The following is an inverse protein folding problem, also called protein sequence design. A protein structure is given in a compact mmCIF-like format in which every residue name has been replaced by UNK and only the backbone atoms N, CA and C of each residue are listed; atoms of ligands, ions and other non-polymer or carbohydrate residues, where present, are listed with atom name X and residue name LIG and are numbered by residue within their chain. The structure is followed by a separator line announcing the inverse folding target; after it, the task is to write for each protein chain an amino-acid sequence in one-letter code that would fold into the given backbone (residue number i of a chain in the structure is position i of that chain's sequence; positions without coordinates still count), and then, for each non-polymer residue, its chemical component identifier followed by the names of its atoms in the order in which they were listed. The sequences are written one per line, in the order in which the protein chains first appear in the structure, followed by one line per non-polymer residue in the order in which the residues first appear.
data_IF_281154365654
#
_entry.id   IF_281154365654
#
_cell.length_a   1.000
_cell.length_b   1.000
_cell.length_c   1.000
_cell.angle_alpha   90.00
_cell.angle_beta   90.00
_cell.angle_gamma   90.00
#
_symmetry.space_group_name_H-M   'P 1'
#
loop_
_entity.id
_entity.type
_entity.pdbx_description
1 polymer ?
#
# COMPACT_ATOMS: atom_id res chain seq x y z
N UNK A 1 -26.07 6.73 11.48
CA UNK A 1 -24.47 6.08 11.42
C UNK A 1 -24.46 6.27 13.23
N UNK A 2 -23.16 5.43 13.32
CA UNK A 2 -22.55 5.67 14.92
C UNK A 2 -21.65 6.60 15.38
N UNK A 3 -21.59 7.28 16.55
CA UNK A 3 -20.05 7.94 16.72
C UNK A 3 -18.94 7.29 16.46
N UNK A 4 -18.93 6.00 16.73
CA UNK A 4 -17.59 5.55 16.18
C UNK A 4 -17.71 5.11 14.76
N UNK A 5 -18.35 5.00 13.78
CA UNK A 5 -18.36 5.27 12.31
C UNK A 5 -17.69 6.68 12.09
N UNK A 6 -18.34 7.72 12.42
CA UNK A 6 -18.53 9.14 12.54
C UNK A 6 -16.61 9.25 12.95
N UNK A 7 -15.91 9.11 13.96
CA UNK A 7 -14.99 9.23 14.19
C UNK A 7 -13.70 8.34 13.58
N UNK A 8 -13.72 7.18 12.63
CA UNK A 8 -13.21 6.44 11.96
C UNK A 8 -13.20 6.77 10.93
N UNK A 9 -13.83 7.60 10.41
CA UNK A 9 -14.19 8.15 8.97
C UNK A 9 -13.55 9.78 8.71
N UNK A 10 -12.97 9.89 9.89
CA UNK A 10 -12.29 11.27 10.07
C UNK A 10 -10.41 11.07 10.51
N UNK A 11 -10.86 9.92 11.52
CA UNK A 11 -9.32 9.46 11.20
C UNK A 11 -8.67 9.04 9.99
N UNK A 12 -9.53 8.18 9.11
CA UNK A 12 -9.31 7.79 7.67
C UNK A 12 -8.90 9.03 7.29
N UNK A 13 -9.91 9.80 7.26
CA UNK A 13 -9.44 11.17 6.10
C UNK A 13 -8.13 11.78 6.63
N UNK A 14 -7.70 11.68 8.00
CA UNK A 14 -6.28 12.51 8.35
C UNK A 14 -5.34 11.61 7.78
N UNK A 15 -5.57 10.26 8.17
CA UNK A 15 -4.09 8.97 7.65
C UNK A 15 -4.32 9.25 5.90
N UNK A 16 -5.15 9.74 5.12
CA UNK A 16 -4.97 9.85 3.49
C UNK A 16 -3.92 11.20 3.66
N UNK A 17 -5.13 12.27 4.12
CA UNK A 17 -3.80 13.50 3.92
C UNK A 17 -2.47 13.66 4.03
N UNK A 18 -2.10 12.46 4.97
CA UNK A 18 -0.98 12.56 5.77
C UNK A 18 -0.07 11.84 4.95
N UNK A 19 -0.61 10.42 4.18
CA UNK A 19 0.07 9.30 3.74
C UNK A 19 -0.18 9.38 2.25
N UNK A 20 -1.00 10.43 1.43
CA UNK A 20 -1.31 9.61 0.78
C UNK A 20 -0.31 9.78 -0.81
N UNK A 21 -0.27 9.09 -1.65
CA UNK A 21 0.65 8.35 -2.68
C UNK A 21 0.50 9.81 -3.71
N UNK A 22 1.66 9.94 -3.84
CA UNK A 22 2.02 11.26 -4.86
C UNK A 22 1.55 11.35 -6.34
N UNK A 23 1.66 10.12 -6.94
CA UNK A 23 0.80 9.90 -8.43
C UNK A 23 -0.51 8.32 -8.03
N UNK A 24 -0.39 8.32 -9.29
CA UNK A 24 -1.30 7.14 -9.33
C UNK A 24 -1.16 5.37 -8.62
N UNK A 25 -1.91 5.59 -8.35
CA UNK A 25 -2.20 4.39 -7.74
C UNK A 25 -2.82 3.44 -7.52
N UNK A 26 -2.79 2.19 -8.61
CA UNK A 26 -3.34 0.52 -8.82
C UNK A 26 -3.38 -0.44 -8.35
N UNK A 27 -4.23 -1.14 -7.38
CA UNK A 27 -4.49 -2.68 -7.36
C UNK A 27 -4.17 -3.60 -8.62
N UNK A 28 -3.65 -4.86 -8.77
CA UNK A 28 -3.85 -6.03 -9.84
C UNK A 28 -3.31 -7.00 -9.44
N UNK A 29 -4.59 -7.81 -10.12
CA UNK A 29 -4.62 -9.58 -9.97
C UNK A 29 -5.01 -10.20 -11.46
N UNK A 30 -3.79 -10.51 -11.67
CA UNK A 30 -3.68 -10.66 -13.30
C UNK A 30 -3.86 -9.89 -14.01
N UNK A 31 -5.35 -10.17 -14.80
CA UNK A 31 -5.49 -9.25 -15.89
C UNK A 31 -6.85 -7.85 -15.15
N UNK A 32 -7.18 -8.08 -13.75
CA UNK A 32 -7.81 -7.24 -13.10
C UNK A 32 -7.45 -6.13 -12.89
N UNK A 33 -7.71 -4.93 -12.89
CA UNK A 33 -6.89 -3.78 -12.41
C UNK A 33 -7.96 -2.64 -11.54
N UNK A 34 -7.90 -2.17 -10.31
CA UNK A 34 -8.59 -1.35 -9.91
C UNK A 34 -7.88 -0.39 -9.68
N UNK A 35 -8.16 0.89 -9.79
CA UNK A 35 -7.59 2.16 -9.45
C UNK A 35 -8.14 2.72 -8.40
N UNK A 36 -7.47 2.79 -6.93
CA UNK A 36 -7.03 3.35 -6.41
C UNK A 36 -6.26 4.57 -5.93
N UNK A 37 -6.24 5.56 -6.81
CA UNK A 37 -6.04 6.74 -6.68
C UNK A 37 -6.77 7.85 -6.01
N UNK A 38 -6.08 7.87 -4.91
CA UNK A 38 -6.91 8.43 -4.21
C UNK A 38 -7.68 8.26 -3.12
N UNK A 39 -7.92 6.96 -2.73
CA UNK A 39 -8.63 5.95 -2.41
C UNK A 39 -7.49 5.01 -1.29
N UNK A 40 -6.44 4.94 -1.38
CA UNK A 40 -5.86 3.77 -0.40
C UNK A 40 -4.53 4.73 -0.42
N UNK A 41 -3.80 4.75 0.99
CA UNK A 41 -2.64 5.25 1.00
C UNK A 41 -1.31 4.10 1.54
N UNK A 42 -0.22 4.61 1.84
CA UNK A 42 0.72 4.18 2.58
C UNK A 42 0.86 3.80 4.00
N UNK A 43 1.15 3.31 4.34
CA UNK A 43 1.30 3.10 6.23
C UNK A 43 3.10 2.94 5.94
N UNK A 44 3.46 2.34 6.29
CA UNK A 44 4.86 1.75 7.03
C UNK A 44 5.62 1.75 5.72
N UNK A 45 7.31 2.23 5.29
CA UNK A 45 7.87 2.21 4.07
C UNK A 45 9.30 1.83 4.84
N UNK A 46 9.84 0.87 4.04
CA UNK A 46 11.68 0.65 4.21
C UNK A 46 12.05 0.95 3.41
N UNK A 47 13.16 2.21 3.92
CA UNK A 47 14.03 2.17 2.58
C UNK A 47 15.25 1.62 2.73
N UNK A 48 15.94 1.58 1.82
CA UNK A 48 17.76 0.85 1.84
C UNK A 48 18.61 2.39 0.77
N UNK A 49 19.87 3.07 1.32
CA UNK A 49 20.35 3.59 1.07
C UNK A 49 21.38 2.57 0.47
N UNK A 50 21.40 2.66 -0.95
CA UNK A 50 22.75 1.81 -1.88
C UNK A 50 23.94 3.23 -2.14
N UNK A 51 25.25 2.68 -1.49
CA UNK A 51 26.01 3.73 -2.08
C UNK A 51 26.97 2.97 -2.94
N UNK A 52 26.84 4.02 -4.48
CA UNK A 52 27.39 3.88 -5.64
C UNK A 52 28.15 4.70 -6.35
N UNK A 53 29.12 4.45 -7.47
CA UNK A 53 30.26 5.16 -8.00
C UNK A 53 29.79 7.01 -8.26
N UNK A 54 28.38 6.41 -8.29
CA UNK A 54 27.82 8.09 -8.74
C UNK A 54 26.55 8.27 -7.51
N UNK A 55 26.81 7.86 -6.61
CA UNK A 55 26.08 8.64 -5.40
C UNK A 55 25.62 7.68 -4.55
N UNK A 56 24.56 7.97 -3.83
CA UNK A 56 23.56 7.45 -3.20
C UNK A 56 22.28 7.14 -3.58
N UNK A 57 21.38 5.84 -4.19
CA UNK A 57 20.68 5.37 -4.33
C UNK A 57 19.34 5.26 -3.41
N UNK A 58 18.39 5.53 -3.14
CA UNK A 58 17.19 5.05 -2.08
C UNK A 58 16.32 3.85 -3.27
N UNK A 59 16.65 3.09 -2.42
CA UNK A 59 16.10 1.47 -2.75
C UNK A 59 14.61 1.73 -2.29
N UNK A 60 13.54 1.20 -2.34
CA UNK A 60 12.54 0.60 -1.90
C UNK A 60 12.59 -0.58 -1.56
N UNK A 61 12.26 -1.20 -0.01
CA UNK A 61 12.47 -2.25 -0.01
C UNK A 61 10.72 -3.12 0.70
N UNK A 62 10.21 -2.91 1.89
CA UNK A 62 9.25 -3.33 2.36
C UNK A 62 8.01 -2.08 2.25
N UNK A 63 7.06 -2.04 2.10
CA UNK A 63 6.09 -1.22 1.92
C UNK A 63 4.37 -1.59 2.66
N UNK A 64 3.81 -1.29 3.23
CA UNK A 64 2.21 -1.14 4.01
C UNK A 64 1.51 -0.74 3.45
N UNK A 65 0.53 -0.88 2.24
CA UNK A 65 -0.63 -0.10 2.32
C UNK A 65 -1.97 -0.48 2.97
N UNK A 66 -2.35 0.54 3.14
CA UNK A 66 -3.83 0.67 3.77
C UNK A 66 -5.00 0.81 2.76
N UNK A 67 -6.05 -0.27 2.48
CA UNK A 67 -6.55 0.18 1.49
C UNK A 67 -8.34 0.01 2.45
N UNK A 68 -8.93 0.51 2.14
CA UNK A 68 -10.51 0.96 2.27
C UNK A 68 -11.06 -0.68 1.43
N UNK A 69 -11.69 -1.60 2.88
CA UNK A 69 -12.49 -2.66 2.35
C UNK A 69 -13.30 -2.70 0.92
N UNK A 70 -13.81 -1.71 1.06
CA UNK A 70 -14.82 -1.60 0.26
C UNK A 70 -14.14 -1.22 -1.54
N UNK A 71 -12.78 -0.58 -0.94
CA UNK A 71 -12.41 -0.52 -2.56
C UNK A 71 -11.54 -1.99 -3.27
N UNK A 72 -11.96 -2.84 -2.78
CA UNK A 72 -11.63 -4.20 -3.58
C UNK A 72 -12.53 -4.74 -3.42
N UNK A 73 -12.96 -5.92 -4.43
CA UNK A 73 -13.89 -6.54 -4.67
C UNK A 73 -14.02 -8.55 -3.83
N UNK A 74 -12.19 -8.37 -3.18
CA UNK A 74 -12.27 -9.71 -2.89
C UNK A 74 -10.65 -9.22 -1.97
N UNK A 75 -10.56 -10.18 -0.95
CA UNK A 75 -9.41 -10.31 -0.02
C UNK A 75 -7.93 -10.10 -0.85
N UNK A 76 -6.84 -9.28 -0.34
CA UNK A 76 -5.76 -8.88 -0.83
C UNK A 76 -5.18 -10.81 -0.75
N UNK A 77 -3.98 -10.99 -1.54
CA UNK A 77 -3.70 -12.31 -1.91
C UNK A 77 -2.26 -12.04 -2.01
N UNK A 78 -1.34 -13.25 -1.81
CA UNK A 78 -0.35 -13.05 -2.38
C UNK A 78 -0.08 -13.49 -3.92
N UNK A 79 1.05 -12.67 -4.20
CA UNK A 79 1.53 -12.63 -5.57
C UNK A 79 0.74 -11.34 -6.52
N UNK A 80 -0.82 -10.55 -6.11
CA UNK A 80 -1.09 -9.41 -5.98
C UNK A 80 -0.05 -8.07 -6.07
N UNK A 81 -0.51 -7.59 -6.79
CA UNK A 81 0.65 -6.13 -7.58
C UNK A 81 0.14 -5.00 -6.98
N UNK A 82 0.65 -4.39 -6.11
CA UNK A 82 0.82 -2.61 -6.08
C UNK A 82 1.35 -2.03 -7.14
N UNK A 83 0.75 -0.93 -8.42
CA UNK A 83 1.55 -0.13 -9.14
C UNK A 83 1.61 0.84 -8.58
N UNK A 84 2.51 2.02 -8.27
CA UNK A 84 2.82 3.25 -7.32
C UNK A 84 3.39 3.87 -8.17
N UNK A 85 3.14 4.89 -9.13
CA UNK A 85 4.06 6.13 -9.82
C UNK A 85 4.59 6.85 -8.18
N UNK A 86 5.39 6.58 -8.64
CA UNK A 86 6.42 7.49 -7.23
C UNK A 86 7.46 8.79 -8.53
N UNK A 87 7.67 9.96 -7.95
CA UNK A 87 8.68 11.01 -8.44
C UNK A 87 7.88 10.86 -10.43
N UNK A 88 7.13 10.39 -10.75
CA UNK A 88 7.30 10.39 -12.05
C UNK A 88 7.15 9.14 -12.47
N UNK A 89 7.58 7.99 -11.85
CA UNK A 89 7.65 6.77 -12.30
C UNK A 89 7.39 5.59 -11.88
N UNK A 90 6.97 4.69 -12.38
CA UNK A 90 5.75 3.38 -12.04
C UNK A 90 6.68 2.46 -11.24
N UNK A 91 6.23 2.04 -9.81
CA UNK A 91 7.04 1.21 -9.55
C UNK A 91 6.20 0.00 -8.80
N UNK A 92 6.71 -0.97 -8.86
CA UNK A 92 5.65 -2.22 -8.68
C UNK A 92 6.11 -2.91 -7.42
N UNK A 93 4.74 -3.00 -6.52
CA UNK A 93 4.89 -3.69 -5.51
C UNK A 93 4.46 -5.08 -4.86
N UNK A 94 5.04 -6.29 -4.79
CA UNK A 94 4.51 -7.37 -4.78
C UNK A 94 3.58 -8.04 -3.73
N UNK A 95 2.56 -8.15 -3.26
CA UNK A 95 1.61 -9.17 -1.95
C UNK A 95 3.02 -9.79 -1.80
N UNK A 96 3.63 -9.65 -0.36
CA UNK A 96 4.61 -10.72 0.04
C UNK A 96 4.33 -10.96 1.80
N UNK A 97 4.33 -11.52 2.32
CA UNK A 97 4.69 -11.78 3.51
C UNK A 97 5.95 -11.25 4.01
N UNK A 98 5.90 -10.48 5.30
CA UNK A 98 7.25 -9.85 5.54
C UNK A 98 8.18 -11.44 6.03
N UNK A 99 9.43 -10.84 6.27
CA UNK A 99 10.26 -11.70 6.61
C UNK A 99 9.93 -12.16 8.49
N UNK A 100 9.74 -11.43 9.45
CA UNK A 100 9.06 -11.91 10.53
C UNK A 100 8.19 -12.92 10.71
N UNK A 101 7.43 -13.68 9.66
CA UNK A 101 6.39 -14.75 9.67
C UNK A 101 4.88 -14.37 9.71
N UNK A 102 4.51 -12.81 9.90
CA UNK A 102 3.26 -12.21 9.95
C UNK A 102 2.32 -12.81 8.58
N UNK A 103 1.42 -12.79 8.32
CA UNK A 103 0.98 -12.85 7.20
C UNK A 103 0.84 -11.63 6.14
N UNK A 104 0.66 -12.21 4.60
CA UNK A 104 1.02 -10.67 3.65
C UNK A 104 -0.24 -9.86 3.85
N UNK A 105 -0.90 -10.09 4.29
CA UNK A 105 -2.25 -9.17 4.39
C UNK A 105 -2.97 -9.16 6.07
N UNK A 106 -3.74 -8.47 6.45
CA UNK A 106 -4.49 -8.30 7.94
C UNK A 106 -5.51 -7.39 8.10
N UNK A 107 -6.84 -6.84 8.78
CA UNK A 107 -6.86 -5.98 8.94
C UNK A 107 -6.65 -5.20 10.11
N UNK A 108 -6.23 -4.04 9.62
CA UNK A 108 -5.01 -2.65 10.07
C UNK A 108 -6.16 -2.54 11.35
N UNK A 109 -7.49 -2.48 11.67
CA UNK A 109 -8.96 -1.82 12.74
C UNK A 109 -9.35 -3.21 13.23
N UNK A 110 -10.08 -3.23 14.45
CA UNK A 110 -11.11 -4.07 15.10
C UNK A 110 -12.60 -4.52 14.04
N UNK A 111 -12.68 -3.17 13.66
CA UNK A 111 -14.27 -3.14 12.38
C UNK A 111 -14.03 -4.26 11.30
N UNK A 112 -12.66 -4.27 10.91
CA UNK A 112 -12.71 -4.81 10.08
C UNK A 112 -12.89 -4.14 8.60
N UNK A 113 -12.72 -3.11 8.73
CA UNK A 113 -12.88 -2.01 7.52
C UNK A 113 -11.80 -1.92 6.52
N UNK A 114 -10.75 -1.73 7.09
CA UNK A 114 -9.12 -1.46 6.02
C UNK A 114 -8.27 -2.64 6.25
N UNK A 115 -7.72 -3.16 5.41
CA UNK A 115 -7.11 -4.15 4.83
C UNK A 115 -5.39 -3.49 5.40
N UNK A 116 -4.75 -4.06 5.79
CA UNK A 116 -3.35 -3.37 5.71
C UNK A 116 -2.51 -5.13 5.10
N UNK A 117 -2.06 -4.47 3.51
CA UNK A 117 -1.41 -5.04 2.72
C UNK A 117 -0.20 -5.07 2.61
N UNK A 118 1.05 -6.41 3.32
CA UNK A 118 2.19 -5.90 2.94
C UNK A 118 2.98 -6.42 1.50
N UNK A 119 3.69 -5.08 1.22
CA UNK A 119 4.14 -5.51 -0.02
C UNK A 119 5.79 -5.44 0.40
N UNK A 120 6.25 -5.92 -0.71
CA UNK A 120 8.00 -5.91 -0.97
C UNK A 120 7.76 -5.49 -2.51
N UNK A 121 9.23 -4.43 -2.91
CA UNK A 121 9.64 -3.89 -3.95
C UNK A 121 9.99 -4.35 -5.15
N UNK A 122 9.50 -4.56 -6.50
CA UNK A 122 10.08 -5.50 -7.26
C UNK A 122 10.44 -4.69 -8.21
N UNK A 123 10.58 -2.99 -8.34
CA UNK A 123 11.32 -2.48 -9.28
C UNK A 123 10.36 -1.89 -10.32
N UNK A 124 10.89 -1.14 -11.51
CA UNK A 124 9.65 -0.29 -12.24
C UNK A 124 8.74 -1.10 -13.01
N UNK A 125 7.20 -0.67 -12.73
CA UNK A 125 6.67 -1.26 -13.22
C UNK A 125 6.01 -1.54 -15.25
#
# INVERSE_FOLDING_TARGET
MSRASRGQSALIARLRAAHAPDGALTYVRGAERIDLTGRAWFGRTVFSRIANAGGAAVVFGDRDYLIPKTELPWEPKKGDVVEEVVNGTAQKFEVLPPATGEPDWRYSDPGETLFRVHCKHKGPA
#
